data_IF_861200193944
#
_entry.id   IF_861200193944
#
_cell.length_a   1.000
_cell.length_b   1.000
_cell.length_c   1.000
_cell.angle_alpha   90.00
_cell.angle_beta   90.00
_cell.angle_gamma   90.00
#
_symmetry.space_group_name_H-M   'P 1'
#
loop_
_entity.id
_entity.type
_entity.pdbx_description
1 polymer ?
#
# COMPACT_ATOMS: atom_id res chain seq x y z
N UNK A 1 17.36 -48.24 -35.85
CA UNK A 1 16.62 -47.81 -34.72
C UNK A 1 16.94 -45.85 -34.90
N UNK A 2 15.62 -44.92 -35.12
CA UNK A 2 15.67 -43.79 -35.50
C UNK A 2 14.84 -42.92 -35.12
N UNK A 3 15.26 -41.78 -33.90
CA UNK A 3 14.73 -40.84 -33.68
C UNK A 3 13.39 -40.21 -33.60
N UNK A 4 12.66 -40.54 -32.40
CA UNK A 4 11.30 -39.48 -32.05
C UNK A 4 11.44 -37.99 -32.15
N UNK A 5 10.64 -37.57 -33.17
CA UNK A 5 10.76 -35.86 -33.28
C UNK A 5 9.53 -35.39 -32.01
N UNK A 6 9.87 -34.37 -31.35
CA UNK A 6 9.28 -33.43 -30.41
C UNK A 6 7.95 -33.08 -31.28
N UNK A 7 6.54 -32.58 -30.83
CA UNK A 7 5.50 -32.01 -30.89
C UNK A 7 5.29 -30.92 -30.10
N UNK A 8 5.68 -29.67 -30.17
CA UNK A 8 4.81 -28.36 -29.39
C UNK A 8 3.51 -28.29 -29.68
N UNK A 9 2.93 -27.84 -28.18
CA UNK A 9 1.33 -27.79 -28.08
C UNK A 9 1.50 -26.22 -29.17
N UNK A 10 0.29 -26.03 -29.68
CA UNK A 10 -0.31 -24.55 -30.40
C UNK A 10 -1.05 -24.39 -29.27
N UNK A 11 -0.78 -22.81 -28.83
CA UNK A 11 -1.68 -21.98 -27.38
C UNK A 11 -3.19 -22.12 -28.80
N UNK A 12 -4.52 -22.04 -28.01
CA UNK A 12 -5.38 -22.02 -29.20
C UNK A 12 -6.04 -20.39 -28.62
N UNK A 13 -6.55 -20.29 -30.21
CA UNK A 13 -6.95 -18.98 -30.86
C UNK A 13 -8.34 -18.68 -30.19
N UNK A 14 -7.98 -17.35 -29.66
CA UNK A 14 -9.12 -16.66 -28.22
C UNK A 14 -10.22 -16.03 -29.34
N UNK A 15 -11.06 -16.38 -30.28
CA UNK A 15 -12.09 -15.74 -30.70
C UNK A 15 -13.05 -15.57 -29.96
N UNK A 16 -13.79 -14.61 -29.62
CA UNK A 16 -15.01 -13.87 -29.07
C UNK A 16 -15.21 -12.93 -28.49
N UNK A 17 -15.73 -11.50 -28.98
CA UNK A 17 -16.49 -10.52 -28.43
C UNK A 17 -17.81 -10.23 -29.00
N UNK A 18 -18.97 -9.84 -29.52
CA UNK A 18 -19.04 -9.04 -28.14
C UNK A 18 -20.47 -9.73 -27.36
N UNK A 19 -21.01 -9.06 -25.81
CA UNK A 19 -22.37 -8.86 -25.72
C UNK A 19 -21.65 -7.39 -24.42
N UNK A 20 -22.34 -6.09 -25.06
CA UNK A 20 -22.49 -5.43 -24.23
C UNK A 20 -23.53 -4.59 -24.05
N UNK A 21 -24.33 -4.81 -22.80
CA UNK A 21 -25.88 -4.06 -22.47
C UNK A 21 -25.80 -3.75 -20.85
N UNK A 22 -25.89 -2.60 -20.78
CA UNK A 22 -26.06 -1.93 -19.12
C UNK A 22 -25.06 -0.96 -18.89
N UNK A 23 -25.09 0.61 -19.09
CA UNK A 23 -24.57 1.12 -17.94
C UNK A 23 -24.83 1.14 -16.44
N UNK A 24 -24.01 1.36 -15.33
CA UNK A 24 -23.43 2.19 -14.34
C UNK A 24 -22.81 1.58 -13.77
N UNK A 25 -21.85 2.92 -13.36
CA UNK A 25 -20.41 3.26 -12.44
C UNK A 25 -19.11 2.46 -12.55
N UNK A 26 -18.47 3.77 -12.69
CA UNK A 26 -16.97 3.96 -12.32
C UNK A 26 -15.95 3.08 -12.88
N UNK A 27 -15.23 3.12 -14.33
CA UNK A 27 -14.68 1.93 -14.54
C UNK A 27 -13.59 1.99 -13.98
N UNK A 28 -14.11 0.66 -12.90
CA UNK A 28 -12.81 0.15 -11.86
C UNK A 28 -11.55 -0.73 -13.18
N UNK A 29 -11.07 0.18 -13.85
CA UNK A 29 -9.70 -1.00 -14.81
C UNK A 29 -9.15 -1.67 -14.32
N UNK A 30 -9.80 -2.98 -14.32
CA UNK A 30 -8.90 -3.66 -13.71
C UNK A 30 -8.28 -4.51 -14.71
N UNK A 31 -7.18 -5.04 -14.27
CA UNK A 31 -6.23 -5.08 -14.89
C UNK A 31 -5.30 -6.36 -14.36
N UNK A 32 -5.06 -7.32 -15.64
CA UNK A 32 -4.64 -9.13 -15.51
C UNK A 32 -2.63 -8.85 -14.89
N UNK A 33 -1.99 -9.76 -14.95
CA UNK A 33 -0.99 -9.55 -14.44
C UNK A 33 -0.10 -9.16 -15.76
N UNK A 34 -0.47 -9.20 -16.99
CA UNK A 34 0.55 -9.05 -18.01
C UNK A 34 0.48 -7.21 -18.54
N UNK A 35 -1.25 -6.90 -18.69
CA UNK A 35 -1.75 -5.93 -18.79
C UNK A 35 -0.53 -4.54 -17.72
N UNK A 36 -1.11 -5.09 -16.33
CA UNK A 36 -0.40 -4.27 -15.01
C UNK A 36 1.40 -3.88 -15.45
N UNK A 37 1.70 -5.16 -15.58
CA UNK A 37 3.17 -5.10 -16.07
C UNK A 37 3.83 -3.98 -16.88
N UNK A 38 3.11 -4.19 -17.62
CA UNK A 38 3.21 -3.47 -19.11
C UNK A 38 2.67 -1.67 -18.84
N UNK A 39 1.76 -1.71 -17.91
CA UNK A 39 1.05 -0.53 -17.62
C UNK A 39 2.24 0.25 -16.59
N UNK A 40 2.93 -0.38 -15.37
CA UNK A 40 3.51 0.17 -14.81
C UNK A 40 5.14 -0.03 -15.20
N UNK A 41 5.44 -0.62 -16.77
CA UNK A 41 6.73 -0.46 -17.39
C UNK A 41 7.89 -1.66 -16.38
N UNK A 42 7.13 -2.94 -16.28
CA UNK A 42 8.12 -3.56 -15.15
C UNK A 42 7.83 -5.12 -16.25
N UNK A 43 8.99 -5.95 -15.79
CA UNK A 43 8.55 -7.24 -15.95
C UNK A 43 7.35 -7.99 -15.12
N UNK A 44 6.70 -9.18 -15.71
CA UNK A 44 5.66 -9.52 -15.35
C UNK A 44 6.34 -10.45 -13.89
N UNK A 45 7.77 -11.23 -14.48
CA UNK A 45 8.05 -11.88 -13.29
C UNK A 45 8.57 -11.20 -11.95
N UNK A 46 8.84 -10.15 -12.06
CA UNK A 46 9.37 -8.84 -10.63
C UNK A 46 7.72 -9.07 -10.68
N UNK A 47 6.85 -8.20 -11.33
CA UNK A 47 5.52 -7.99 -10.71
C UNK A 47 4.94 -8.92 -9.81
N UNK A 48 4.93 -10.13 -10.65
CA UNK A 48 4.20 -11.76 -9.41
C UNK A 48 4.91 -11.84 -8.60
N UNK A 49 6.15 -11.60 -7.91
CA UNK A 49 7.26 -11.72 -7.21
C UNK A 49 6.81 -10.51 -5.58
N UNK A 50 6.90 -9.34 -6.63
CA UNK A 50 6.01 -8.33 -5.71
C UNK A 50 4.80 -8.39 -5.06
N UNK A 51 4.41 -8.66 -5.93
CA UNK A 51 2.74 -9.09 -5.42
C UNK A 51 2.55 -10.29 -4.64
N UNK A 52 3.05 -11.40 -4.93
CA UNK A 52 3.20 -12.81 -3.86
C UNK A 52 3.91 -11.97 -1.98
N UNK A 53 4.39 -11.16 -2.82
CA UNK A 53 5.58 -10.59 -1.27
C UNK A 53 4.29 -9.32 -0.50
N UNK A 54 3.36 -9.41 -1.27
CA UNK A 54 2.41 -8.27 -0.74
C UNK A 54 3.01 -6.81 -0.85
N UNK A 55 3.87 -6.60 -1.50
CA UNK A 55 4.38 -5.29 -1.75
C UNK A 55 3.54 -4.14 -2.68
N UNK A 56 2.17 -4.89 -3.45
CA UNK A 56 1.81 -4.47 -4.93
C UNK A 56 0.10 -4.76 -4.45
N UNK A 57 -0.47 -3.92 -4.42
CA UNK A 57 -2.04 -4.31 -4.50
C UNK A 57 -2.54 -4.95 -5.69
N UNK A 58 -2.90 -6.13 -4.76
CA UNK A 58 -3.64 -7.31 -5.73
C UNK A 58 -4.61 -7.94 -5.19
N UNK A 59 -5.30 -9.19 -5.86
CA UNK A 59 -6.13 -9.64 -5.50
C UNK A 59 -6.36 -11.08 -6.48
N UNK A 60 -5.94 -12.25 -5.75
CA UNK A 60 -6.10 -13.52 -6.51
C UNK A 60 -7.49 -13.69 -6.71
N UNK A 61 -8.08 -14.20 -7.56
CA UNK A 61 -9.34 -14.50 -7.85
C UNK A 61 -9.45 -15.62 -9.02
N UNK A 62 -10.15 -16.36 -8.42
CA UNK A 62 -9.99 -17.77 -9.82
C UNK A 62 -8.93 -18.22 -10.32
N UNK A 63 -8.10 -18.09 -9.81
CA UNK A 63 -6.41 -18.61 -10.46
C UNK A 63 -5.68 -17.72 -10.83
N UNK A 64 -6.09 -16.29 -10.48
CA UNK A 64 -5.39 -15.23 -11.83
C UNK A 64 -5.18 -13.92 -10.44
N UNK A 65 -4.26 -13.28 -10.77
CA UNK A 65 -3.69 -11.97 -10.31
C UNK A 65 -4.61 -10.79 -11.05
N UNK A 66 -5.13 -10.40 -10.27
CA UNK A 66 -6.56 -9.06 -10.56
C UNK A 66 -5.54 -7.50 -9.74
N UNK A 67 -5.38 -6.91 -10.58
CA UNK A 67 -4.89 -5.41 -10.12
C UNK A 67 -5.87 -4.53 -10.33
N UNK A 68 -6.60 -3.60 -9.02
CA UNK A 68 -6.91 -2.34 -9.97
C UNK A 68 -6.07 -1.08 -10.37
N UNK A 69 -6.28 -0.25 -11.02
CA UNK A 69 -5.74 0.81 -11.72
C UNK A 69 -5.50 2.01 -10.60
N UNK A 70 -6.45 2.34 -9.92
CA UNK A 70 -7.19 3.63 -9.24
C UNK A 70 -6.28 3.12 -7.98
N UNK A 71 -6.23 1.67 -7.35
CA UNK A 71 -5.23 1.34 -6.27
C UNK A 71 -4.01 1.71 -6.68
N UNK A 72 -3.54 1.25 -8.04
CA UNK A 72 -1.72 1.14 -8.11
C UNK A 72 -1.58 2.69 -8.61
N UNK A 73 -2.18 3.61 -8.69
CA UNK A 73 -2.50 4.73 -8.76
C UNK A 73 -2.64 5.49 -7.40
N UNK A 74 -3.00 5.06 -6.57
CA UNK A 74 -2.54 5.39 -5.30
C UNK A 74 -1.62 5.19 -4.55
N UNK A 75 -1.09 3.85 -4.77
CA UNK A 75 0.07 3.04 -4.09
C UNK A 75 1.24 3.68 -4.79
N UNK A 76 1.35 4.03 -5.48
CA UNK A 76 2.48 4.98 -6.87
C UNK A 76 2.91 6.21 -5.90
N UNK A 77 1.15 6.54 -5.58
CA UNK A 77 1.53 8.01 -5.11
C UNK A 77 1.71 7.66 -3.46
N UNK A 78 2.28 7.22 -2.82
CA UNK A 78 2.62 6.96 -1.60
C UNK A 78 3.74 6.98 -1.65
N UNK A 79 4.54 7.76 -0.62
CA UNK A 79 6.08 7.95 -0.59
C UNK A 79 6.41 6.53 0.04
N UNK A 80 7.55 6.56 -1.01
CA UNK A 80 8.53 5.17 0.19
C UNK A 80 8.52 5.16 1.20
N UNK A 81 8.18 4.76 2.32
CA UNK A 81 8.31 4.92 3.70
C UNK A 81 9.94 4.10 3.37
N UNK A 82 10.87 4.81 4.23
CA UNK A 82 11.60 4.13 4.28
C UNK A 82 12.40 2.87 4.62
N UNK A 83 12.23 1.94 3.75
CA UNK A 83 12.63 0.23 4.32
C UNK A 83 12.79 0.11 5.15
N UNK A 84 14.23 0.55 5.87
CA UNK A 84 14.36 0.70 7.23
C UNK A 84 13.06 0.26 8.71
N UNK A 85 12.23 0.10 7.77
CA UNK A 85 10.88 -0.51 9.35
C UNK A 85 11.43 -1.06 9.88
N UNK A 86 11.59 -1.05 11.73
CA UNK A 86 12.26 -2.38 12.25
C UNK A 86 11.91 -3.77 12.42
N UNK A 87 12.56 -4.42 11.56
CA UNK A 87 12.14 -5.73 11.24
C UNK A 87 12.53 -6.74 12.94
N UNK A 88 12.24 -6.27 14.03
CA UNK A 88 12.32 -6.87 15.52
C UNK A 88 11.66 -5.91 16.48
N UNK A 89 11.12 -5.90 17.47
CA UNK A 89 10.62 -5.24 18.63
C UNK A 89 11.48 -4.25 19.31
N UNK A 90 12.78 -5.18 19.31
CA UNK A 90 14.15 -4.44 19.47
C UNK A 90 14.58 -2.95 18.43
N UNK A 91 14.85 -3.49 17.69
CA UNK A 91 14.54 -1.79 16.76
C UNK A 91 13.58 -0.92 16.50
N UNK A 92 12.45 -1.08 17.00
CA UNK A 92 11.15 -0.82 17.13
C UNK A 92 11.38 0.81 18.33
N UNK A 93 12.15 -0.26 19.45
CA UNK A 93 12.38 0.59 20.37
C UNK A 93 13.28 1.43 20.32
N UNK A 94 14.67 0.91 19.84
CA UNK A 94 15.85 2.14 19.11
C UNK A 94 14.75 2.94 18.59
N UNK A 95 14.57 3.14 17.83
CA UNK A 95 13.43 3.68 16.77
C UNK A 95 12.42 5.05 17.34
N UNK A 96 11.63 4.77 18.37
CA UNK A 96 11.64 5.11 19.00
C UNK A 96 11.84 6.24 20.13
N UNK A 97 12.95 5.57 20.97
CA UNK A 97 13.91 6.60 21.62
C UNK A 97 14.98 7.68 20.68
N UNK A 98 15.24 7.02 19.53
CA UNK A 98 15.95 8.09 18.59
C UNK A 98 14.60 9.13 18.45
N UNK A 99 13.73 8.90 17.54
CA UNK A 99 12.61 10.09 17.81
C UNK A 99 12.35 10.91 18.68
N UNK A 100 12.01 10.23 20.08
CA UNK A 100 11.56 10.84 21.05
C UNK A 100 13.01 12.12 21.36
N UNK A 101 14.01 11.80 21.15
CA UNK A 101 14.87 12.45 21.00
C UNK A 101 15.67 13.39 19.82
N UNK A 102 15.07 13.36 18.57
CA UNK A 102 15.12 14.13 17.85
C UNK A 102 13.86 14.82 18.24
N UNK A 103 13.23 14.81 18.14
CA UNK A 103 11.97 15.36 18.17
C UNK A 103 12.45 16.95 19.34
N UNK A 104 12.86 17.04 20.71
CA UNK A 104 13.54 18.12 21.14
C UNK A 104 12.59 18.66 21.81
N UNK A 105 11.55 18.26 22.41
CA UNK A 105 10.03 18.58 22.62
C UNK A 105 10.66 18.13 24.03
N UNK A 106 11.42 18.55 25.00
CA UNK A 106 12.16 18.96 26.71
C UNK A 106 10.73 19.59 26.72
N UNK A 107 9.73 19.13 27.16
CA UNK A 107 8.36 20.28 27.93
C UNK A 107 9.31 19.72 29.31
N UNK A 108 9.59 20.79 30.12
CA UNK A 108 10.37 20.41 31.25
C UNK A 108 9.19 20.39 32.17
N UNK A 109 9.33 19.97 33.75
CA UNK A 109 8.20 19.35 34.39
C UNK A 109 7.55 20.91 34.51
N UNK A 110 8.46 21.88 35.01
CA UNK A 110 7.73 23.34 35.00
C UNK A 110 6.75 23.86 33.91
N UNK A 111 7.21 23.74 32.79
CA UNK A 111 6.16 24.12 32.12
C UNK A 111 4.79 23.37 31.39
N UNK A 112 5.07 22.16 31.96
CA UNK A 112 3.92 21.18 31.94
C UNK A 112 2.99 21.49 33.03
N UNK A 113 3.80 21.95 34.09
CA UNK A 113 2.66 22.54 35.34
C UNK A 113 2.36 23.98 35.06
N UNK A 114 2.94 24.36 34.14
CA UNK A 114 2.47 25.63 34.02
C UNK A 114 1.07 25.82 32.89
N UNK A 115 1.25 25.12 31.80
CA UNK A 115 0.19 24.39 31.04
C UNK A 115 -1.19 24.17 32.00
N UNK A 116 -0.67 23.03 32.68
CA UNK A 116 -1.90 22.22 33.50
C UNK A 116 -2.53 23.13 34.12
N UNK A 117 -1.98 24.36 34.83
CA UNK A 117 -2.16 25.61 35.48
C UNK A 117 -3.28 26.44 34.84
N UNK A 118 -2.85 26.81 33.82
CA UNK A 118 -3.66 27.71 32.69
C UNK A 118 -4.62 27.10 32.09
N UNK A 119 -4.63 25.70 32.09
CA UNK A 119 -5.94 24.91 31.40
C UNK A 119 -6.88 24.91 33.08
N UNK A 120 -6.66 24.65 34.24
CA UNK A 120 -7.52 24.87 35.02
C UNK A 120 -7.79 26.56 35.45
N UNK A 121 -7.02 27.52 35.30
CA UNK A 121 -7.39 28.51 35.32
C UNK A 121 -8.20 29.25 34.65
N UNK A 122 -8.38 28.62 33.18
CA UNK A 122 -9.31 28.89 31.73
C UNK A 122 -10.62 28.49 32.28
N UNK A 123 -10.52 26.85 32.92
CA UNK A 123 -12.07 26.25 33.01
C UNK A 123 -12.98 26.43 34.20
N UNK A 124 -12.06 27.63 35.34
CA UNK A 124 -12.25 28.26 36.61
C UNK A 124 -12.68 29.31 36.49
N UNK A 125 -12.71 30.13 34.77
CA UNK A 125 -13.32 31.19 34.61
C UNK A 125 -14.44 31.06 34.10
N UNK A 126 -14.50 30.03 33.04
CA UNK A 126 -15.92 29.76 32.79
C UNK A 126 -16.92 29.58 33.11
N UNK A 127 -16.78 28.27 34.45
CA UNK A 127 -17.55 27.87 35.67
C UNK A 127 -18.09 29.46 36.26
N UNK A 128 -17.22 30.52 36.87
CA UNK A 128 -17.56 31.43 37.46
C UNK A 128 -18.53 32.63 36.59
N UNK A 129 -18.89 32.22 35.29
CA UNK A 129 -19.66 33.70 35.00
C UNK A 129 -21.10 32.66 34.24
N UNK A 130 -21.56 31.40 35.05
CA UNK A 130 -23.10 31.32 35.01
C UNK A 130 -23.49 31.01 36.37
#
# INVERSE_FOLDING_TARGET
MSTRTSKKPKPPAIKSAPDVNGAVAVTSEVMTLAEAAMWLRVSESGLKADTIAGRVPARFVAGEWRFNKAALVAWLSQPELPSNRPKTGAELVERIREINQRSGFKETPEEAEAFIAKMYAARKADSAGA
#
